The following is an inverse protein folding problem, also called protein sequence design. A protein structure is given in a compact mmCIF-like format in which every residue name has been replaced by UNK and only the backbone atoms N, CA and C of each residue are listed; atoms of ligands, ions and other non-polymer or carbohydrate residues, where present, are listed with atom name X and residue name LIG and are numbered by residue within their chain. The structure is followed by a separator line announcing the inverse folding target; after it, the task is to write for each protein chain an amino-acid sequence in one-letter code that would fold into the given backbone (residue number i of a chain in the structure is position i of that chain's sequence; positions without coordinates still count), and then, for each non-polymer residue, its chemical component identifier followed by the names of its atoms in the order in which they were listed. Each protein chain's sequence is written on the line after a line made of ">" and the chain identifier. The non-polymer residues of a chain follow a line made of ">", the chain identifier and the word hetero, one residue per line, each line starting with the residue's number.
data_IF_012643936169
#
_entry.id   IF_012643936169
#
_cell.length_a   1.000
_cell.length_b   1.000
_cell.length_c   1.000
_cell.angle_alpha   90.00
_cell.angle_beta   90.00
_cell.angle_gamma   90.00
#
_symmetry.space_group_name_H-M   'P 1'
#
loop_
_entity.id
_entity.type
_entity.pdbx_description
1 polymer ?
#
# COMPACT_ATOMS: atom_id res chain seq x y z
N UNK A 1 4.25 12.66 18.35
CA UNK A 1 5.50 11.47 18.21
C UNK A 1 6.83 12.31 17.54
N UNK A 2 7.85 11.57 17.99
CA UNK A 2 8.96 12.22 17.65
C UNK A 2 9.03 11.81 16.11
N UNK A 3 9.37 12.66 15.38
CA UNK A 3 9.46 12.97 13.92
C UNK A 3 10.51 11.13 13.10
N UNK A 4 11.42 11.21 13.98
CA UNK A 4 12.23 9.75 13.60
C UNK A 4 11.31 9.08 14.01
N UNK A 5 10.56 8.74 14.70
CA UNK A 5 9.58 7.83 14.89
C UNK A 5 8.26 7.63 13.53
N UNK A 6 7.75 8.87 13.54
CA UNK A 6 6.86 8.74 12.76
C UNK A 6 7.20 8.61 11.33
N UNK A 7 8.79 8.79 10.85
CA UNK A 7 9.19 8.73 9.94
C UNK A 7 9.55 7.25 9.49
N UNK A 8 10.10 6.42 10.94
CA UNK A 8 9.87 5.05 10.98
C UNK A 8 8.70 4.39 10.75
N UNK A 9 7.05 4.40 11.15
CA UNK A 9 6.17 3.96 10.96
C UNK A 9 5.65 3.84 10.44
N UNK A 10 6.14 4.77 9.66
CA UNK A 10 4.85 5.34 8.31
C UNK A 10 5.77 4.42 6.57
N UNK A 11 7.01 4.28 7.06
CA UNK A 11 7.86 3.78 5.87
C UNK A 11 7.96 2.21 6.34
N UNK A 12 7.76 1.83 7.96
CA UNK A 12 7.34 0.38 8.05
C UNK A 12 5.75 -0.24 7.52
N UNK A 13 5.31 0.38 7.96
CA UNK A 13 3.58 0.34 7.02
C UNK A 13 3.64 0.57 5.45
N UNK A 14 3.94 1.49 4.94
CA UNK A 14 4.06 1.40 3.65
C UNK A 14 4.73 0.60 2.82
N UNK A 15 5.84 -0.25 3.42
CA UNK A 15 6.46 -1.14 2.67
C UNK A 15 5.84 -2.25 3.16
N UNK A 16 5.20 -2.70 3.73
CA UNK A 16 4.43 -4.01 4.38
C UNK A 16 2.79 -3.83 3.67
N UNK A 17 2.30 -2.63 3.67
CA UNK A 17 0.93 -2.57 3.15
C UNK A 17 1.20 -2.89 1.99
N UNK A 18 2.47 -2.12 1.19
CA UNK A 18 2.84 -2.29 -0.42
C UNK A 18 3.01 -3.62 -0.97
N UNK A 19 3.75 -4.42 -0.10
CA UNK A 19 3.58 -6.30 -0.64
C UNK A 19 2.46 -6.81 -0.13
N UNK A 20 1.61 -6.28 0.95
CA UNK A 20 0.58 -7.14 0.83
C UNK A 20 -0.94 -7.14 -0.09
N UNK A 21 -1.06 -5.90 -0.51
CA UNK A 21 -1.56 -4.99 -1.60
C UNK A 21 -1.56 -5.52 -2.76
N UNK A 22 0.51 -5.38 -2.94
CA UNK A 22 0.18 -6.05 -4.58
C UNK A 22 0.41 -7.71 -4.69
N UNK A 23 0.74 -8.26 -3.49
CA UNK A 23 0.14 -10.02 -3.39
C UNK A 23 -1.47 -10.31 -3.74
N UNK A 24 -2.04 -9.20 -3.23
CA UNK A 24 -3.74 -9.60 -3.04
C UNK A 24 -4.41 -9.24 -4.12
N UNK A 25 -3.37 -7.91 -4.92
CA UNK A 25 -4.18 -7.61 -6.41
C UNK A 25 -3.54 -8.78 -7.28
N UNK A 26 -2.47 -9.23 -7.30
CA UNK A 26 -1.73 -10.51 -8.24
C UNK A 26 -2.80 -11.73 -8.19
N UNK A 27 -2.89 -12.31 -6.42
CA UNK A 27 -3.69 -13.29 -6.23
C UNK A 27 -5.35 -13.51 -6.60
N UNK A 28 -6.19 -11.97 -6.98
CA UNK A 28 -7.22 -11.78 -7.36
C UNK A 28 -7.17 -12.38 -8.93
N UNK A 29 -5.77 -12.48 -9.59
CA UNK A 29 -6.35 -12.93 -11.34
C UNK A 29 -7.16 -11.92 -12.48
N UNK A 30 -7.05 -10.54 -11.92
CA UNK A 30 -7.95 -9.78 -12.50
C UNK A 30 -7.61 -9.91 -14.03
N UNK A 31 -5.77 -10.17 -14.62
CA UNK A 31 -5.35 -10.59 -15.92
C UNK A 31 -5.77 -11.24 -16.74
N UNK A 32 -6.72 -11.95 -15.96
CA UNK A 32 -7.53 -13.80 -16.59
C UNK A 32 -8.83 -12.96 -17.48
N UNK A 33 -9.00 -12.00 -17.11
CA UNK A 33 -10.09 -11.11 -17.54
C UNK A 33 -9.89 -10.36 -18.99
N UNK A 34 -8.65 -10.12 -19.07
CA UNK A 34 -8.36 -8.79 -20.19
C UNK A 34 -7.14 -10.03 -21.28
N UNK A 35 -7.40 -9.77 -22.12
CA UNK A 35 -6.28 -9.44 -23.68
C UNK A 35 -4.87 -9.66 -23.29
N UNK A 36 -4.31 -10.87 -23.74
CA UNK A 36 -2.93 -11.26 -23.52
C UNK A 36 -1.86 -10.18 -23.96
N UNK A 37 -1.95 -9.42 -24.45
CA UNK A 37 -1.25 -7.97 -24.77
C UNK A 37 -0.86 -7.07 -24.23
N UNK A 38 -2.00 -6.84 -22.64
CA UNK A 38 -1.83 -5.67 -22.01
C UNK A 38 -1.54 -6.20 -20.74
N UNK A 39 -0.62 -7.40 -20.67
CA UNK A 39 0.14 -7.43 -19.30
C UNK A 39 0.63 -6.78 -18.57
N UNK A 40 1.30 -6.27 -19.35
CA UNK A 40 2.17 -5.01 -18.80
C UNK A 40 1.14 -3.80 -18.27
N UNK A 41 -0.11 -3.39 -18.38
CA UNK A 41 -0.38 -2.56 -18.15
C UNK A 41 -1.20 -2.80 -16.96
N UNK A 42 -1.79 -3.72 -16.83
CA UNK A 42 -2.23 -4.38 -15.63
C UNK A 42 -1.36 -4.70 -14.26
N UNK A 43 0.13 -5.17 -15.05
CA UNK A 43 0.57 -5.14 -13.95
C UNK A 43 1.44 -3.64 -13.52
N UNK A 44 1.63 -2.90 -14.25
CA UNK A 44 1.81 -1.48 -13.78
C UNK A 44 0.62 -1.02 -13.21
N UNK A 45 -0.89 -1.48 -13.41
CA UNK A 45 -1.65 -0.94 -12.61
C UNK A 45 -1.81 -1.27 -11.31
N UNK A 46 -1.31 -2.36 -11.13
CA UNK A 46 -1.45 -2.96 -9.60
C UNK A 46 0.15 -2.23 -8.99
N UNK A 47 1.07 -2.28 -9.60
CA UNK A 47 2.14 -1.25 -9.05
C UNK A 47 1.52 -0.22 -8.45
N UNK A 48 0.83 0.52 -9.17
CA UNK A 48 0.22 2.47 -9.15
C UNK A 48 -0.76 2.05 -7.95
N UNK A 49 -1.47 0.86 -7.82
CA UNK A 49 -2.96 0.78 -7.17
C UNK A 49 -2.40 0.27 -5.66
N UNK A 50 -1.39 -0.63 -5.35
CA UNK A 50 -0.20 -0.80 -4.31
C UNK A 50 0.11 0.23 -3.49
N UNK A 51 1.03 1.11 -4.36
CA UNK A 51 1.45 2.27 -3.91
C UNK A 51 0.79 3.26 -3.29
N UNK A 52 -0.85 3.49 -3.76
CA UNK A 52 -1.50 4.58 -3.45
C UNK A 52 -2.60 4.27 -2.30
N UNK A 53 -2.77 3.00 -2.06
CA UNK A 53 -3.47 2.06 -1.02
C UNK A 53 -2.37 2.04 -0.11
N UNK A 54 -0.90 1.43 -0.01
CA UNK A 54 0.07 1.90 0.97
C UNK A 54 0.07 3.28 1.53
N UNK A 55 0.47 3.99 1.01
CA UNK A 55 0.26 4.86 1.10
C UNK A 55 -0.82 5.87 2.23
N UNK A 56 -2.15 5.73 1.55
CA UNK A 56 -3.21 6.24 2.53
C UNK A 56 -3.31 5.54 3.66
N UNK A 57 -3.18 3.80 3.40
CA UNK A 57 -3.07 3.57 5.14
C UNK A 57 -1.47 3.89 5.97
N UNK A 58 -0.71 3.85 5.58
CA UNK A 58 0.50 4.62 6.45
C UNK A 58 0.00 5.52 6.83
N UNK A 59 -0.60 6.43 6.31
CA UNK A 59 -1.09 8.22 6.40
C UNK A 59 -1.92 7.93 7.29
N UNK A 60 -2.93 6.96 6.94
CA UNK A 60 -4.25 6.77 8.30
C UNK A 60 -3.84 6.14 9.52
N UNK A 61 -3.13 5.46 9.33
CA UNK A 61 -2.37 4.54 10.82
C UNK A 61 -1.49 5.87 11.42
N UNK A 62 -0.96 6.79 11.12
CA UNK A 62 -0.24 7.39 11.52
C UNK A 62 -1.29 8.87 11.97
N UNK A 63 -2.11 8.97 11.21
CA UNK A 63 -2.92 10.35 11.73
C UNK A 63 -4.49 9.48 12.93
N UNK A 64 -4.69 8.47 12.84
CA UNK A 64 -5.31 7.25 13.83
C UNK A 64 -4.34 7.66 15.33
N UNK A 65 -2.62 7.12 15.40
CA UNK A 65 -1.85 7.21 16.14
C UNK A 65 -1.41 8.59 16.99
N UNK A 66 -1.26 9.36 15.71
CA UNK A 66 -1.64 10.79 16.32
C UNK A 66 -3.00 11.39 17.31
N UNK A 67 -4.08 11.26 16.86
CA UNK A 67 -5.40 11.21 17.33
C UNK A 67 -5.40 11.00 18.49
N UNK A 68 -4.70 9.81 19.09
CA UNK A 68 -5.05 8.81 20.15
C UNK A 68 -3.67 9.04 21.11
N UNK A 69 -2.89 9.96 21.52
CA UNK A 69 -2.14 9.71 22.40
C UNK A 69 -1.98 9.50 23.79
N UNK A 70 -3.02 8.96 24.01
CA UNK A 70 -2.96 8.40 25.78
C UNK A 70 -2.51 6.88 25.56
N UNK A 71 -1.34 7.01 26.06
CA UNK A 71 -0.49 5.85 27.20
C UNK A 71 0.66 6.58 27.29
#
# INVERSE_FOLDING_TARGET
>A
MNAYLAYIVFWSIFVVGFFVTFRILQAIEIEKYFKKYRQFEIHAAYFIISVLTSYMLARFILDVVELFPGN
#
